data_IF_326069850006
#
_entry.id   IF_326069850006
#
_cell.length_a   1.000
_cell.length_b   1.000
_cell.length_c   1.000
_cell.angle_alpha   90.00
_cell.angle_beta   90.00
_cell.angle_gamma   90.00
#
_symmetry.space_group_name_H-M   'P 1'
#
loop_
_entity.id
_entity.type
_entity.pdbx_description
1 polymer ?
#
# COMPACT_ATOMS: atom_id res chain seq x y z
N UNK A 1 15.33 11.72 20.30
CA UNK A 1 14.26 11.34 19.58
C UNK A 1 13.91 10.51 18.09
N UNK A 2 13.35 9.49 19.48
CA UNK A 2 12.94 8.07 18.80
C UNK A 2 11.60 8.23 17.77
N UNK A 3 11.01 8.70 16.95
CA UNK A 3 9.66 9.26 16.30
C UNK A 3 9.15 7.84 15.60
N UNK A 4 8.69 6.55 16.62
CA UNK A 4 8.09 5.50 15.90
C UNK A 4 7.43 5.95 14.82
N UNK A 5 7.58 6.42 13.85
CA UNK A 5 6.92 6.63 12.54
C UNK A 5 6.52 4.89 12.14
N UNK A 6 5.27 4.65 12.07
CA UNK A 6 4.53 3.38 11.37
C UNK A 6 4.66 3.70 10.06
N UNK A 7 5.83 3.07 9.27
CA UNK A 7 5.79 3.46 8.01
C UNK A 7 4.98 2.61 7.33
N UNK A 8 3.64 3.65 6.33
CA UNK A 8 2.53 2.32 6.26
C UNK A 8 3.03 1.86 4.87
N UNK A 9 2.89 0.62 4.76
CA UNK A 9 3.18 -0.51 3.70
C UNK A 9 2.43 -0.70 3.39
N UNK A 10 2.37 -1.41 2.07
CA UNK A 10 1.01 -2.51 1.26
C UNK A 10 0.63 -3.61 1.40
N UNK A 11 -0.26 -3.70 1.98
CA UNK A 11 -0.89 -4.92 2.39
C UNK A 11 -0.61 -5.94 1.75
N UNK A 12 -0.28 -5.81 0.57
CA UNK A 12 -0.47 -7.12 -0.65
C UNK A 12 1.64 -7.38 -0.74
N UNK A 13 2.28 -6.58 -1.37
CA UNK A 13 3.85 -6.53 -1.57
C UNK A 13 4.51 -6.17 -0.11
N UNK A 14 3.97 -5.63 0.74
CA UNK A 14 4.97 -4.84 1.72
C UNK A 14 5.71 -3.82 0.94
N UNK A 15 5.43 -3.24 -0.14
CA UNK A 15 6.27 -2.07 -0.55
C UNK A 15 5.83 -0.83 0.05
N UNK A 16 6.94 -0.19 0.06
CA UNK A 16 6.97 1.27 1.35
C UNK A 16 6.38 2.62 0.98
N UNK A 17 6.58 2.67 -0.57
CA UNK A 17 6.59 4.04 -1.23
C UNK A 17 5.25 3.50 -2.61
N UNK A 18 5.02 4.60 -2.64
CA UNK A 18 3.46 4.87 -3.83
C UNK A 18 2.38 4.06 -3.08
N UNK A 19 2.30 4.47 -1.72
CA UNK A 19 0.86 3.57 -1.40
C UNK A 19 -0.46 4.49 -1.31
N UNK A 20 -1.29 4.13 -2.11
CA UNK A 20 -2.50 4.49 -1.62
C UNK A 20 -3.75 4.23 -1.31
N UNK A 21 -4.70 4.42 -0.47
CA UNK A 21 -5.67 4.08 0.58
C UNK A 21 -6.86 3.20 -0.63
N UNK A 22 -6.98 2.26 -0.67
CA UNK A 22 -7.84 1.32 -1.55
C UNK A 22 -8.57 0.44 -0.58
N UNK A 23 -9.70 0.95 -0.76
CA UNK A 23 -11.25 -0.10 0.16
C UNK A 23 -10.62 0.31 1.45
N UNK A 24 -9.68 1.33 2.59
CA UNK A 24 -9.57 1.54 3.33
C UNK A 24 -8.06 1.11 3.89
N UNK A 25 -7.37 0.27 2.77
CA UNK A 25 -6.40 0.00 3.07
C UNK A 25 -5.05 0.50 2.76
N UNK A 26 -3.75 0.36 2.52
CA UNK A 26 -2.84 0.96 2.30
C UNK A 26 -1.90 0.14 1.35
N UNK A 27 -2.59 0.70 0.28
CA UNK A 27 -1.54 -0.55 -1.18
C UNK A 27 -1.00 -0.04 -1.68
N UNK A 28 -0.35 -0.27 -2.92
CA UNK A 28 0.57 -0.30 -3.69
C UNK A 28 0.38 0.25 -5.09
N UNK A 29 0.35 0.87 -5.88
CA UNK A 29 -0.08 1.29 -7.51
C UNK A 29 -0.18 0.52 -8.06
N UNK A 30 0.76 -0.80 -8.05
CA UNK A 30 1.18 -1.90 -9.04
C UNK A 30 0.03 -2.56 -8.67
N UNK A 31 -0.33 -3.17 -7.34
CA UNK A 31 -1.09 -3.89 -6.75
C UNK A 31 -2.93 -3.36 -7.09
N UNK A 32 -3.22 -2.24 -6.68
CA UNK A 32 -4.08 -2.07 -7.05
C UNK A 32 -4.42 -2.14 -8.77
N UNK A 33 -3.11 -1.40 -9.99
CA UNK A 33 -3.70 -1.93 -11.26
C UNK A 33 -4.03 -3.40 -11.78
N UNK A 34 -3.05 -4.96 -11.00
CA UNK A 34 -3.29 -5.89 -10.68
C UNK A 34 -4.87 -6.34 -10.02
N UNK A 35 -5.52 -5.47 -9.16
CA UNK A 35 -6.66 -5.71 -8.91
C UNK A 35 -7.69 -5.58 -9.87
N UNK A 36 -7.17 -3.98 -10.40
CA UNK A 36 -8.16 -4.08 -11.60
C UNK A 36 -8.45 -4.54 -12.87
N UNK A 37 -7.57 -5.15 -13.11
CA UNK A 37 -8.02 -6.30 -14.28
C UNK A 37 -8.26 -7.37 -13.92
N UNK A 38 -8.04 -7.89 -12.68
CA UNK A 38 -8.82 -9.44 -11.92
C UNK A 38 -10.63 -9.30 -12.07
N UNK A 39 -11.35 -7.51 -11.92
CA UNK A 39 -12.39 -7.07 -12.09
C UNK A 39 -12.84 -6.93 -13.36
#
# INVERSE_FOLDING_TARGET
>A
MKTNSKVAVCKICKEKDNLVVYKGTHICKECIAYIKELI
#
